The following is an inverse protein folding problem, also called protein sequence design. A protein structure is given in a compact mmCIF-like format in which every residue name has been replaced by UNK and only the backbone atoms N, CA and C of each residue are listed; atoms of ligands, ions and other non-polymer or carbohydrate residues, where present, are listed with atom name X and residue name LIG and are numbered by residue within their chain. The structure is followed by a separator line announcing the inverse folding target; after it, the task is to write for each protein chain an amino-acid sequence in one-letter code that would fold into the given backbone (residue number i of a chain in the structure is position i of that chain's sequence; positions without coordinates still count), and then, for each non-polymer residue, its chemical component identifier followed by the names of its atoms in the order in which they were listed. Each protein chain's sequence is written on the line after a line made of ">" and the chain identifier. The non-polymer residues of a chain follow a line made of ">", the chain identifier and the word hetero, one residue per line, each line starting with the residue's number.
data_IF_053342748461
#
_entry.id   IF_053342748461
#
_cell.length_a   1.000
_cell.length_b   1.000
_cell.length_c   1.000
_cell.angle_alpha   90.00
_cell.angle_beta   90.00
_cell.angle_gamma   90.00
#
_symmetry.space_group_name_H-M   'P 1'
#
loop_
_entity.id
_entity.type
_entity.pdbx_description
1 polymer ?
#
# COMPACT_ATOMS: atom_id res chain seq x y z
N UNK A 1 13.33 14.80 -12.85
CA UNK A 1 13.60 13.40 -11.88
C UNK A 1 13.80 12.81 -10.44
N UNK A 2 13.98 11.81 -10.11
CA UNK A 2 14.05 11.53 -8.79
C UNK A 2 15.68 12.13 -8.25
N UNK A 3 16.59 12.56 -9.30
CA UNK A 3 17.65 13.10 -9.28
C UNK A 3 17.54 14.77 -8.80
N UNK A 4 16.36 15.47 -9.08
CA UNK A 4 16.31 17.04 -9.22
C UNK A 4 15.75 16.74 -7.93
N UNK A 5 14.66 15.93 -7.59
CA UNK A 5 14.13 16.07 -6.75
C UNK A 5 15.08 15.86 -5.20
N UNK A 6 15.81 15.09 -5.21
CA UNK A 6 16.82 14.83 -4.11
C UNK A 6 17.64 16.00 -3.87
N UNK A 7 18.40 16.29 -5.10
CA UNK A 7 18.38 17.89 -5.26
C UNK A 7 18.02 18.95 -4.06
N UNK A 8 16.52 19.28 -4.59
CA UNK A 8 16.06 20.44 -3.87
C UNK A 8 15.39 19.68 -2.78
N UNK A 9 15.59 19.14 -2.15
CA UNK A 9 15.02 18.43 -0.54
C UNK A 9 15.98 19.37 0.46
N UNK A 10 17.03 19.89 0.07
CA UNK A 10 17.80 20.45 1.66
C UNK A 10 17.07 21.92 1.76
N UNK A 11 16.32 22.10 0.64
CA UNK A 11 15.90 23.95 0.79
C UNK A 11 14.12 23.59 0.97
N UNK A 12 13.92 23.05 2.55
CA UNK A 12 12.33 22.55 2.73
C UNK A 12 11.84 24.04 3.04
N UNK A 13 12.79 24.95 3.35
CA UNK A 13 11.99 26.68 3.71
C UNK A 13 11.63 27.02 2.68
N UNK A 14 12.30 26.74 0.89
CA UNK A 14 11.70 27.30 0.21
C UNK A 14 10.86 26.75 -1.15
N UNK A 15 10.02 27.19 -1.47
CA UNK A 15 8.68 26.77 -2.74
C UNK A 15 9.37 25.23 -3.19
N UNK A 16 10.70 25.36 -3.57
CA UNK A 16 11.21 24.22 -4.42
C UNK A 16 11.51 23.01 -3.61
N UNK A 17 11.89 22.86 -2.13
CA UNK A 17 12.42 22.06 -1.73
C UNK A 17 10.61 21.42 -0.73
N UNK A 18 9.71 22.25 -0.46
CA UNK A 18 8.41 21.87 -0.32
C UNK A 18 7.86 21.19 -1.45
N UNK A 19 7.80 21.62 -2.82
CA UNK A 19 7.26 20.84 -3.78
C UNK A 19 8.53 19.74 -4.36
N UNK A 20 9.34 19.30 -3.87
CA UNK A 20 10.35 18.04 -3.99
C UNK A 20 9.92 17.23 -3.11
N UNK A 21 9.41 17.85 -1.67
CA UNK A 21 8.74 16.55 -0.58
C UNK A 21 7.75 16.19 -1.04
N UNK A 22 6.64 17.33 -1.30
CA UNK A 22 5.16 16.88 -1.71
C UNK A 22 5.25 15.70 -3.08
N UNK A 23 6.13 15.79 -3.98
CA UNK A 23 5.76 15.07 -4.96
C UNK A 23 6.69 13.62 -4.46
N UNK A 24 7.85 13.58 -3.91
CA UNK A 24 7.94 12.05 -3.18
C UNK A 24 6.86 11.94 -2.63
N UNK A 25 6.41 12.67 -1.46
CA UNK A 25 5.47 11.90 -0.59
C UNK A 25 3.86 11.53 -1.25
N UNK A 26 3.87 11.62 -3.00
CA UNK A 26 2.46 11.32 -3.98
C UNK A 26 2.83 10.16 -4.73
N UNK A 27 4.12 9.96 -4.61
CA UNK A 27 4.80 8.27 -5.24
C UNK A 27 5.12 7.29 -4.62
N UNK A 28 5.72 7.73 -3.34
CA UNK A 28 6.34 6.91 -2.18
C UNK A 28 5.26 6.99 -1.06
N UNK A 29 4.64 7.95 -0.72
CA UNK A 29 3.93 8.01 0.54
C UNK A 29 4.79 8.98 1.43
N UNK A 30 4.16 9.24 2.77
CA UNK A 30 4.72 10.81 3.17
C UNK A 30 5.88 10.30 4.21
N UNK A 31 5.49 8.92 4.58
CA UNK A 31 6.87 7.69 5.51
C UNK A 31 8.31 7.83 4.73
N UNK A 32 8.49 7.43 3.18
CA UNK A 32 9.51 7.61 2.63
C UNK A 32 9.97 8.82 1.90
N UNK A 33 9.08 9.90 1.56
CA UNK A 33 9.77 11.27 2.03
C UNK A 33 10.36 11.58 2.88
N UNK A 34 9.77 11.44 4.33
CA UNK A 34 10.46 11.79 5.56
C UNK A 34 11.70 11.07 5.41
N UNK A 35 11.73 10.03 5.46
CA UNK A 35 12.71 9.12 5.32
C UNK A 35 14.11 9.82 4.42
N UNK A 36 13.74 9.89 3.63
CA UNK A 36 14.62 10.52 1.96
C UNK A 36 14.65 11.85 2.56
N UNK A 37 14.35 12.97 3.33
CA UNK A 37 14.58 14.21 3.79
C UNK A 37 15.23 13.79 4.59
N UNK A 38 15.13 13.28 5.63
CA UNK A 38 16.49 12.88 6.64
C UNK A 38 17.38 12.03 6.24
N UNK A 39 17.66 11.55 5.17
CA UNK A 39 18.71 10.97 4.84
C UNK A 39 19.82 12.07 3.98
N UNK A 40 18.72 13.01 2.86
CA UNK A 40 19.62 14.20 3.14
C UNK A 40 19.88 15.27 3.58
N UNK A 41 19.19 15.38 5.01
CA UNK A 41 19.63 16.15 5.78
C UNK A 41 21.13 15.68 6.67
N UNK A 42 21.33 14.23 6.76
CA UNK A 42 22.33 13.44 7.40
C UNK A 42 23.46 13.21 6.45
N UNK A 43 22.95 13.42 4.93
CA UNK A 43 24.42 12.62 4.47
C UNK A 43 24.43 13.98 3.35
N UNK A 44 23.78 15.05 3.03
CA UNK A 44 23.87 15.85 2.08
C UNK A 44 23.46 14.77 0.67
N UNK A 45 22.47 15.65 -0.49
CA UNK A 45 21.85 14.93 -1.76
C UNK A 45 22.19 13.73 -2.55
N UNK A 46 23.83 13.59 -2.88
CA UNK A 46 24.68 13.22 -3.97
C UNK A 46 24.79 11.67 -3.10
N UNK A 47 25.21 11.12 -1.82
CA UNK A 47 25.53 9.91 -1.10
C UNK A 47 23.58 8.75 -1.66
N UNK A 48 22.25 10.13 -1.52
CA UNK A 48 21.33 9.52 -1.64
C UNK A 48 20.66 9.06 -2.72
N UNK A 49 21.27 10.04 -4.30
CA UNK A 49 21.35 10.04 -5.48
C UNK A 49 22.40 8.81 -5.95
N UNK A 50 23.25 8.69 -5.46
CA UNK A 50 24.30 7.78 -5.88
C UNK A 50 23.66 5.84 -5.28
N UNK A 51 22.75 6.00 -4.25
CA UNK A 51 22.08 5.11 -3.74
C UNK A 51 20.78 4.58 -4.87
N UNK A 52 20.22 5.87 -5.29
CA UNK A 52 19.13 5.27 -6.07
C UNK A 52 19.06 5.00 -7.46
N UNK A 53 20.43 5.87 -8.16
CA UNK A 53 20.97 4.55 -8.77
C UNK A 53 21.32 3.59 -9.27
N UNK A 54 22.81 3.46 -8.14
CA UNK A 54 23.16 1.85 -7.88
C UNK A 54 21.77 1.02 -7.76
N UNK A 55 20.50 1.56 -7.07
CA UNK A 55 19.37 0.69 -6.86
C UNK A 55 18.90 0.33 -8.31
N UNK A 56 18.73 1.59 -9.35
CA UNK A 56 18.07 1.24 -10.67
C UNK A 56 18.85 0.18 -11.33
N UNK A 57 19.93 0.51 -11.10
CA UNK A 57 21.44 -0.43 -12.29
C UNK A 57 21.08 -2.05 -11.44
N UNK A 58 21.00 -2.18 -9.91
CA UNK A 58 20.61 -3.62 -9.50
C UNK A 58 19.65 -4.18 -10.28
N UNK A 59 18.12 -3.26 -10.48
CA UNK A 59 16.91 -3.24 -10.83
C UNK A 59 17.48 -4.07 -12.31
N UNK A 60 17.77 -3.44 -12.98
CA UNK A 60 18.53 -3.45 -14.59
C UNK A 60 18.71 -4.64 -14.61
N UNK A 61 20.23 -5.01 -13.61
CA UNK A 61 20.71 -6.29 -13.24
C UNK A 61 19.84 -7.60 -13.47
N UNK A 62 18.80 -7.32 -12.17
CA UNK A 62 18.02 -8.67 -12.26
C UNK A 62 16.92 -8.81 -13.36
N UNK A 63 16.62 -7.80 -14.07
CA UNK A 63 16.03 -7.82 -15.32
C UNK A 63 16.76 -8.76 -16.73
N UNK A 64 17.99 -8.51 -16.44
CA UNK A 64 18.53 -8.96 -17.55
C UNK A 64 19.14 -10.44 -17.08
N UNK A 65 18.60 -10.86 -15.76
CA UNK A 65 18.67 -12.19 -15.48
C UNK A 65 17.26 -12.75 -15.38
N UNK A 66 16.38 -11.94 -16.34
CA UNK A 66 15.10 -12.99 -16.31
C UNK A 66 14.30 -12.61 -15.13
N UNK A 67 14.53 -11.97 -13.79
CA UNK A 67 13.44 -11.70 -13.12
C UNK A 67 12.46 -11.01 -13.30
N UNK A 68 11.18 -11.14 -12.99
CA UNK A 68 9.75 -9.73 -13.20
C UNK A 68 10.06 -8.82 -12.02
N UNK A 69 9.16 -7.76 -11.94
CA UNK A 69 9.54 -7.14 -11.00
C UNK A 69 8.45 -7.56 -9.76
N UNK A 70 8.06 -8.28 -9.70
CA UNK A 70 7.47 -9.34 -8.72
C UNK A 70 8.80 -9.98 -7.72
N UNK A 71 9.26 -10.70 -8.39
CA UNK A 71 10.81 -11.07 -7.78
C UNK A 71 11.41 -10.36 -7.49
N UNK A 72 11.70 -9.16 -8.49
CA UNK A 72 12.47 -8.08 -7.75
C UNK A 72 12.28 -7.26 -6.56
N UNK A 73 10.95 -7.41 -6.84
CA UNK A 73 10.28 -6.48 -5.18
C UNK A 73 10.64 -7.82 -4.20
N UNK A 74 10.75 -8.81 -4.38
CA UNK A 74 10.85 -9.63 -3.20
C UNK A 74 12.47 -9.79 -2.85
N UNK A 75 13.39 -9.76 -3.61
CA UNK A 75 14.84 -9.55 -3.35
C UNK A 75 14.84 -8.10 -2.53
N UNK A 76 13.90 -7.45 -2.50
CA UNK A 76 14.68 -6.12 -1.57
C UNK A 76 14.12 -6.59 -0.64
N UNK A 77 12.54 -6.82 -0.41
CA UNK A 77 11.46 -7.34 0.68
C UNK A 77 11.89 -8.78 1.93
N UNK A 78 13.23 -9.13 1.31
CA UNK A 78 13.96 -10.23 1.90
C UNK A 78 15.36 -9.83 2.14
N UNK A 79 15.70 -8.23 1.68
CA UNK A 79 16.57 -7.61 2.08
C UNK A 79 17.92 -8.20 1.14
N UNK A 80 17.92 -8.89 0.19
CA UNK A 80 19.11 -9.52 -0.55
C UNK A 80 19.47 -8.31 -1.77
N UNK A 81 18.56 -7.91 -2.16
CA UNK A 81 19.17 -6.56 -2.67
C UNK A 81 19.77 -5.64 -2.16
N UNK A 82 18.85 -5.34 -0.89
CA UNK A 82 19.97 -4.63 -0.06
C UNK A 82 21.30 -4.76 0.52
N UNK A 83 21.40 -6.80 1.03
CA UNK A 83 23.16 -7.16 1.22
C UNK A 83 23.75 -6.60 -0.05
N UNK A 84 23.38 -6.56 -1.43
CA UNK A 84 24.12 -6.53 -2.99
C UNK A 84 24.52 -5.05 -2.80
N UNK A 85 23.64 -4.30 -2.81
CA UNK A 85 23.62 -2.46 -2.51
C UNK A 85 24.70 -2.09 -1.98
N UNK A 86 25.35 -2.93 -0.39
CA UNK A 86 25.84 -2.39 0.67
C UNK A 86 27.25 -2.66 0.10
N UNK A 87 27.68 -3.87 -0.46
CA UNK A 87 28.66 -5.05 -1.01
C UNK A 87 29.28 -4.11 -1.64
N UNK A 88 28.24 -3.17 -2.78
CA UNK A 88 28.97 -2.56 -4.29
C UNK A 88 29.39 -1.73 -3.82
N UNK A 89 28.59 -0.38 -3.07
CA UNK A 89 28.32 0.89 -2.93
C UNK A 89 28.83 1.54 -1.78
N UNK A 90 28.85 0.95 -1.07
CA UNK A 90 29.43 1.63 0.58
C UNK A 90 28.59 2.38 1.51
N UNK A 91 27.27 1.74 1.17
CA UNK A 91 25.88 3.32 1.14
C UNK A 91 26.32 3.96 2.60
N UNK A 92 26.35 5.44 3.02
CA UNK A 92 25.74 5.54 4.64
C UNK A 92 24.58 5.64 4.84
N UNK A 93 23.67 5.13 3.99
CA UNK A 93 22.23 5.34 4.42
C UNK A 93 21.88 3.83 4.99
N UNK A 94 20.91 4.23 6.05
CA UNK A 94 20.00 3.32 7.20
C UNK A 94 19.47 1.77 6.14
N UNK A 95 18.66 0.61 6.80
CA UNK A 95 17.72 0.10 5.74
C UNK A 95 16.54 0.78 5.32
N UNK A 96 16.14 1.56 6.48
CA UNK A 96 14.69 2.01 5.97
C UNK A 96 14.99 3.15 4.81
N UNK A 97 16.07 4.02 5.09
CA UNK A 97 16.40 5.33 3.91
C UNK A 97 16.51 4.28 2.31
N UNK A 98 17.34 2.87 2.47
CA UNK A 98 17.33 2.25 1.51
C UNK A 98 16.12 1.96 0.71
N UNK A 99 14.75 1.44 1.73
CA UNK A 99 13.81 0.92 1.22
C UNK A 99 12.75 2.32 0.50
N UNK A 100 13.11 3.33 1.38
CA UNK A 100 12.39 4.44 0.92
C UNK A 100 13.01 4.95 -0.56
N UNK A 101 14.68 4.84 -0.76
CA UNK A 101 15.44 4.68 -2.46
C UNK A 101 14.80 4.10 -3.17
N UNK A 102 14.64 2.36 -2.84
CA UNK A 102 13.89 1.79 -3.49
C UNK A 102 12.39 1.99 -4.03
N UNK A 103 11.51 2.35 -3.26
CA UNK A 103 9.99 2.23 -3.26
C UNK A 103 10.33 3.58 -4.98
N UNK A 104 10.79 4.45 -4.70
CA UNK A 104 10.91 5.87 -5.56
C UNK A 104 11.36 5.20 -6.93
N UNK A 105 12.44 4.40 -6.64
CA UNK A 105 13.26 4.00 -7.93
C UNK A 105 12.34 2.95 -8.80
N UNK A 106 11.70 1.96 -8.03
CA UNK A 106 11.14 0.75 -8.35
C UNK A 106 9.73 1.06 -8.96
N UNK A 107 8.96 2.02 -8.13
CA UNK A 107 7.32 2.23 -7.75
C UNK A 107 6.55 0.88 -7.92
N UNK A 108 6.70 0.05 -7.02
CA UNK A 108 6.23 -1.20 -6.93
C UNK A 108 4.47 -1.58 -7.36
N UNK A 109 4.06 -2.08 -7.57
CA UNK A 109 2.43 -2.04 -7.38
C UNK A 109 2.26 -3.53 -7.40
N UNK A 110 0.92 -3.80 -7.22
CA UNK A 110 0.45 -5.24 -7.09
C UNK A 110 -1.34 -4.48 -7.49
N UNK A 111 -1.95 -5.55 -8.49
CA UNK A 111 -3.61 -5.32 -8.63
C UNK A 111 -4.13 -6.49 -7.51
N UNK A 112 -5.05 -5.89 -6.85
CA UNK A 112 -5.79 -6.23 -5.48
C UNK A 112 -6.99 -6.33 -6.10
N UNK A 113 -7.23 -7.46 -6.02
CA UNK A 113 -8.90 -7.90 -6.40
C UNK A 113 -9.71 -7.27 -5.76
N UNK A 114 -11.11 -7.09 -6.11
CA UNK A 114 -11.71 -6.63 -4.61
C UNK A 114 -12.39 -7.36 -3.32
N UNK A 115 -12.28 -8.57 -3.72
CA UNK A 115 -12.48 -10.09 -2.79
C UNK A 115 -10.88 -9.94 -1.63
N UNK A 116 -9.60 -9.48 -2.42
CA UNK A 116 -8.61 -9.33 -1.63
C UNK A 116 -8.73 -8.27 -0.54
N UNK A 117 -8.96 -6.91 -1.14
CA UNK A 117 -9.31 -6.17 -0.71
C UNK A 117 -10.44 -6.08 0.80
N UNK A 118 -11.48 -6.84 0.44
CA UNK A 118 -13.00 -6.98 0.93
C UNK A 118 -12.12 -7.98 2.70
N UNK A 119 -11.18 -8.89 2.05
CA UNK A 119 -10.93 -10.00 2.92
C UNK A 119 -9.96 -9.52 4.13
N UNK A 120 -9.02 -8.04 3.45
CA UNK A 120 -7.83 -7.37 4.21
C UNK A 120 -9.21 -6.40 5.28
N UNK A 121 -10.11 -5.98 4.81
CA UNK A 121 -10.65 -5.16 5.63
C UNK A 121 -11.63 -5.50 6.83
N UNK A 122 -12.34 -7.17 6.70
CA UNK A 122 -12.86 -8.16 7.41
C UNK A 122 -11.98 -8.26 8.61
N UNK A 123 -10.57 -8.62 7.97
CA UNK A 123 -9.62 -9.24 9.02
C UNK A 123 -9.01 -7.45 10.00
N UNK A 124 -9.46 -6.76 9.00
CA UNK A 124 -8.67 -5.47 10.30
C UNK A 124 -9.54 -4.99 11.19
N UNK A 125 -10.96 -5.38 10.78
CA UNK A 125 -12.00 -4.95 11.34
C UNK A 125 -12.61 -6.07 12.44
N UNK A 126 -12.25 -7.44 12.12
CA UNK A 126 -12.26 -8.77 13.42
C UNK A 126 -10.92 -8.02 14.33
N UNK A 127 -9.93 -7.58 13.98
CA UNK A 127 -9.38 -7.00 14.78
C UNK A 127 -9.34 -5.57 15.46
N UNK A 128 -10.36 -4.96 15.48
CA UNK A 128 -10.64 -3.72 15.96
C UNK A 128 -10.00 -2.92 15.71
N UNK A 129 -10.06 -3.01 13.95
CA UNK A 129 -9.37 -1.57 13.63
C UNK A 129 -10.68 -0.66 13.49
N UNK A 130 -10.67 0.81 13.66
CA UNK A 130 -11.64 1.61 13.19
C UNK A 130 -11.01 2.94 12.05
N UNK A 131 -9.70 2.22 11.78
CA UNK A 131 -9.26 3.45 10.31
C UNK A 131 -9.32 2.22 9.29
N UNK A 132 -8.94 3.39 8.04
CA UNK A 132 -8.46 2.23 6.47
C UNK A 132 -6.78 2.29 6.69
N UNK A 133 -5.82 3.07 7.78
CA UNK A 133 -5.13 2.77 7.76
C UNK A 133 -4.43 1.33 8.55
N UNK A 134 -5.48 1.03 9.23
CA UNK A 134 -4.41 -0.41 9.47
C UNK A 134 -4.82 -1.48 8.36
N UNK A 135 -5.86 -1.13 7.61
CA UNK A 135 -6.01 -1.91 6.43
C UNK A 135 -4.70 -1.33 5.02
N UNK A 136 -4.20 -0.56 5.25
CA UNK A 136 -3.23 0.41 4.15
C UNK A 136 -1.77 -0.55 4.59
N UNK A 137 -1.69 -0.89 5.97
CA UNK A 137 -0.55 -1.39 6.80
C UNK A 137 -0.61 -2.84 6.54
N UNK A 138 -1.72 -3.75 6.61
CA UNK A 138 -1.64 -5.32 6.32
C UNK A 138 -1.56 -5.33 5.28
N UNK A 139 -1.83 -4.58 3.89
CA UNK A 139 -1.60 -4.16 2.83
C UNK A 139 -0.07 -4.27 2.25
N UNK A 140 0.51 -3.41 3.10
CA UNK A 140 1.67 -2.74 3.37
C UNK A 140 2.00 -1.77 1.92
N UNK A 141 1.10 -0.95 1.87
CA UNK A 141 0.56 -0.11 1.27
C UNK A 141 1.49 1.56 1.04
N UNK A 142 2.43 2.05 1.00
CA UNK A 142 2.83 3.06 1.41
C UNK A 142 2.50 4.02 1.22
N UNK A 143 1.21 4.48 0.27
CA UNK A 143 0.02 5.94 0.48
C UNK A 143 -1.15 5.27 0.91
N UNK A 144 -1.84 6.10 0.75
CA UNK A 144 -3.47 5.81 1.54
C UNK A 144 -4.08 4.71 -0.25
N UNK A 145 -5.34 4.81 -0.36
CA UNK A 145 -6.46 4.23 -1.43
C UNK A 145 -6.85 6.01 -2.60
N UNK A 146 -6.04 6.53 -2.26
CA UNK A 146 -6.55 7.79 -2.95
C UNK A 146 -8.12 7.88 -2.68
N UNK A 147 -9.23 8.13 -4.21
CA UNK A 147 -10.20 8.39 -4.33
C UNK A 147 -11.31 7.21 -3.44
N UNK A 148 -10.69 6.01 -3.83
CA UNK A 148 -11.06 4.42 -2.66
C UNK A 148 -10.84 4.47 -0.95
N UNK A 149 -10.81 5.42 -0.41
CA UNK A 149 -10.32 5.94 0.86
C UNK A 149 -11.41 6.31 1.80
N UNK A 150 -13.12 6.94 1.10
CA UNK A 150 -13.48 6.74 1.70
C UNK A 150 -14.62 5.85 1.55
N UNK A 151 -14.78 5.11 0.55
CA UNK A 151 -15.39 3.48 0.14
C UNK A 151 -15.05 2.64 1.33
N UNK A 152 -13.48 2.26 1.75
CA UNK A 152 -12.41 1.30 2.23
C UNK A 152 -13.49 2.04 3.93
N UNK A 153 -12.90 3.48 4.30
CA UNK A 153 -13.96 3.73 5.16
C UNK A 153 -15.31 2.91 6.09
N UNK A 154 -16.27 3.46 4.78
CA UNK A 154 -17.22 3.39 4.92
C UNK A 154 -17.91 1.75 4.84
N UNK A 155 -16.73 0.50 4.28
CA UNK A 155 -16.90 -1.05 4.36
C UNK A 155 -16.87 -1.05 5.60
N UNK A 156 -15.33 -0.66 6.06
CA UNK A 156 -14.88 -1.09 7.63
C UNK A 156 -16.04 -0.85 8.54
N UNK A 157 -16.58 0.49 8.58
CA UNK A 157 -17.79 0.87 9.79
C UNK A 157 -19.09 0.25 9.16
N UNK A 158 -19.34 -0.14 8.16
CA UNK A 158 -20.31 -1.33 7.85
C UNK A 158 -20.38 -2.47 8.49
N UNK A 159 -19.17 -2.99 8.48
CA UNK A 159 -18.80 -4.20 9.29
C UNK A 159 -18.75 -3.86 10.53
N UNK A 160 -18.26 -2.76 11.19
CA UNK A 160 -18.55 -2.97 12.58
C UNK A 160 -19.89 -2.84 12.80
N UNK A 161 -20.83 -2.08 12.57
CA UNK A 161 -21.99 -1.57 12.53
C UNK A 161 -22.86 -2.88 12.87
N UNK A 162 -22.59 -3.79 11.45
CA UNK A 162 -23.51 -4.76 11.27
C UNK A 162 -22.67 -6.45 11.93
N UNK A 163 -21.34 -6.37 12.33
CA UNK A 163 -21.22 -7.34 13.40
C UNK A 163 -20.94 -8.40 12.25
N UNK A 164 -20.12 -7.95 11.02
CA UNK A 164 -20.23 -8.85 10.38
C UNK A 164 -18.76 -9.80 10.30
N UNK A 165 -18.61 -10.97 10.51
CA UNK A 165 -16.97 -11.95 10.00
C UNK A 165 -16.60 -11.27 8.77
N UNK A 166 -15.37 -11.71 8.56
CA UNK A 166 -14.43 -11.87 7.81
C UNK A 166 -15.20 -13.05 6.74
N UNK A 167 -15.64 -13.96 6.91
CA UNK A 167 -16.20 -14.63 6.15
C UNK A 167 -17.76 -14.31 5.73
N UNK A 168 -18.64 -13.59 6.59
CA UNK A 168 -19.96 -13.27 5.91
C UNK A 168 -19.86 -11.73 4.99
N UNK A 169 -18.59 -10.80 5.44
CA UNK A 169 -17.79 -10.07 4.46
C UNK A 169 -17.64 -9.99 2.89
N UNK A 170 -17.07 -11.28 3.10
CA UNK A 170 -16.65 -12.38 2.08
C UNK A 170 -18.02 -12.75 0.65
N UNK A 171 -18.88 -13.34 1.46
CA UNK A 171 -19.86 -13.90 0.82
C UNK A 171 -20.88 -12.83 0.26
N UNK A 172 -21.30 -11.76 0.95
CA UNK A 172 -21.42 -10.27 0.50
C UNK A 172 -21.00 -10.45 -0.92
N UNK A 173 -19.45 -9.48 -0.64
CA UNK A 173 -18.82 -9.17 -1.60
C UNK A 173 -19.75 -10.01 -2.93
N UNK A 174 -19.18 -11.24 -3.02
CA UNK A 174 -19.77 -12.26 -3.65
C UNK A 174 -20.91 -12.42 -4.49
N UNK A 175 -22.25 -11.70 -3.29
CA UNK A 175 -23.29 -11.32 -3.84
C UNK A 175 -24.14 -10.50 -5.27
N UNK A 176 -22.80 -9.33 -4.05
CA UNK A 176 -22.75 -7.69 -5.16
C UNK A 176 -22.27 -7.86 -6.07
N UNK A 177 -20.97 -8.57 -6.44
CA UNK A 177 -20.63 -8.81 -7.46
C UNK A 177 -21.69 -9.72 -8.64
N UNK A 178 -22.26 -10.53 -8.33
CA UNK A 178 -22.75 -11.16 -8.69
C UNK A 178 -24.36 -10.79 -9.48
N UNK A 179 -24.53 -9.95 -9.24
CA UNK A 179 -25.85 -8.72 -8.77
C UNK A 179 -26.85 -8.97 -8.21
N UNK A 180 -26.89 -9.77 -7.24
CA UNK A 180 -27.48 -10.45 -6.12
C UNK A 180 -27.84 -9.52 -4.86
N UNK A 181 -28.24 -8.04 -5.04
CA UNK A 181 -28.05 -7.18 -4.19
C UNK A 181 -29.52 -7.34 -3.55
N UNK A 182 -30.36 -7.77 -4.02
CA UNK A 182 -31.79 -8.12 -2.89
C UNK A 182 -31.48 -9.15 -2.05
N UNK A 183 -31.22 -10.28 -2.23
CA UNK A 183 -30.29 -11.28 -1.81
C UNK A 183 -29.48 -10.70 -0.46
N UNK A 184 -28.37 -10.09 -1.04
CA UNK A 184 -27.38 -9.29 0.20
C UNK A 184 -28.02 -8.06 1.26
N UNK A 185 -29.20 -7.48 0.64
CA UNK A 185 -30.15 -6.78 1.75
C UNK A 185 -30.72 -7.75 2.16
N UNK A 186 -31.54 -8.36 1.68
CA UNK A 186 -32.14 -9.76 2.81
C UNK A 186 -31.43 -9.94 4.14
N UNK A 187 -30.34 -10.69 3.82
CA UNK A 187 -29.63 -11.18 4.33
C UNK A 187 -29.07 -10.51 5.38
N UNK A 188 -28.69 -9.06 5.44
CA UNK A 188 -28.59 -8.50 6.16
C UNK A 188 -29.67 -7.91 7.07
N UNK A 189 -30.86 -7.86 6.51
CA UNK A 189 -31.98 -7.04 7.48
C UNK A 189 -32.35 -8.45 8.66
N UNK A 190 -32.94 -9.69 7.79
CA UNK A 190 -32.62 -10.49 8.33
C UNK A 190 -31.97 -10.78 9.80
N UNK A 191 -30.75 -10.59 9.87
CA UNK A 191 -29.89 -10.43 10.91
C UNK A 191 -29.98 -9.34 11.96
N UNK A 192 -30.85 -8.39 11.95
CA UNK A 192 -31.43 -7.04 12.66
C UNK A 192 -30.58 -6.07 11.98
N UNK A 193 -29.74 -5.99 11.01
CA UNK A 193 -29.10 -4.68 10.43
C UNK A 193 -30.58 -3.47 10.32
N UNK A 194 -30.16 -2.32 10.19
CA UNK A 194 -31.04 -1.40 10.43
C UNK A 194 -30.98 -0.58 9.08
N UNK A 195 -32.26 -0.65 8.47
CA UNK A 195 -32.51 -0.91 6.77
C UNK A 195 -31.15 0.41 5.95
N UNK A 196 -31.11 1.64 7.03
CA UNK A 196 -30.61 2.73 6.17
C UNK A 196 -28.72 2.07 6.63
N UNK A 197 -28.52 1.68 7.41
CA UNK A 197 -27.09 1.03 7.43
C UNK A 197 -26.64 0.15 6.32
N UNK A 198 -27.81 -0.72 6.35
CA UNK A 198 -27.30 -1.84 5.30
C UNK A 198 -27.53 -1.48 3.89
N UNK A 199 -27.93 -0.20 3.69
CA UNK A 199 -27.72 0.39 2.10
C UNK A 199 -26.91 1.07 2.08
N UNK A 200 -26.46 1.73 2.93
CA UNK A 200 -25.06 2.51 2.82
C UNK A 200 -24.10 1.54 2.66
N UNK A 201 -23.83 0.34 3.60
CA UNK A 201 -23.09 -0.41 3.45
C UNK A 201 -22.67 -1.07 2.36
N UNK A 202 -23.59 -1.74 1.71
CA UNK A 202 -24.22 -2.31 0.34
C UNK A 202 -23.96 -1.48 -0.98
N UNK A 203 -23.97 0.04 -0.81
CA UNK A 203 -23.75 0.67 -1.82
C UNK A 203 -22.14 0.99 -1.38
N UNK A 204 -21.37 0.95 -0.29
CA UNK A 204 -19.99 0.88 -0.48
C UNK A 204 -18.95 -0.01 -0.89
N UNK A 205 -19.42 -1.07 -0.36
CA UNK A 205 -18.77 -2.45 -1.63
C UNK A 205 -19.26 -2.19 -2.30
N UNK A 206 -20.16 -2.36 -2.84
CA UNK A 206 -20.18 -2.05 -4.75
C UNK A 206 -19.61 -0.73 -5.30
N UNK A 207 -19.32 0.23 -4.66
CA UNK A 207 -17.99 1.42 -5.25
C UNK A 207 -17.20 0.93 -5.06
N UNK A 208 -16.61 -0.31 -4.40
CA UNK A 208 -15.38 -1.19 -4.54
C UNK A 208 -14.79 -1.17 -6.14
N UNK A 209 -13.67 -1.08 -6.63
CA UNK A 209 -13.85 -1.77 -8.04
C UNK A 209 -13.15 -2.91 -8.04
N UNK A 210 -13.52 -3.74 -9.00
CA UNK A 210 -13.34 -4.73 -9.70
C UNK A 210 -12.19 -5.25 -9.30
N UNK A 211 -10.92 -4.48 -9.68
CA UNK A 211 -9.10 -4.78 -9.33
C UNK A 211 -8.72 -3.25 -9.26
N UNK A 212 -8.18 -3.27 -8.23
CA UNK A 212 -7.59 -1.90 -7.69
C UNK A 212 -5.93 -2.21 -7.79
N UNK A 213 -4.79 -0.81 -8.96
CA UNK A 213 -3.78 -1.37 -8.73
C UNK A 213 -3.24 -0.28 -7.07
N UNK A 214 -2.56 -0.89 -6.47
CA UNK A 214 -2.23 -0.13 -4.79
C UNK A 214 -0.65 -0.09 -5.34
N UNK A 215 0.35 0.71 -4.56
CA UNK A 215 1.60 0.46 -4.50
C UNK A 215 1.91 -0.63 -3.41
N UNK A 216 3.15 -0.87 -3.63
CA UNK A 216 3.76 -1.78 -2.81
C UNK A 216 4.83 -1.33 -1.92
N UNK A 217 5.36 -1.51 -0.66
CA UNK A 217 6.85 -1.44 -0.44
C UNK A 217 7.82 -2.34 -0.52
N UNK A 218 8.80 -2.23 -0.47
CA UNK A 218 10.35 -2.49 -0.19
C UNK A 218 10.79 -3.22 0.76
N UNK A 219 10.26 -2.30 1.95
CA UNK A 219 10.50 -2.66 3.46
C UNK A 219 10.16 -3.71 3.96
N UNK A 220 8.45 -4.19 3.64
CA UNK A 220 7.82 -5.12 4.38
C UNK A 220 7.14 -5.83 2.59
N UNK A 221 7.07 -6.97 3.46
CA UNK A 221 5.76 -7.99 2.57
C UNK A 221 4.61 -7.38 3.33
N UNK A 222 3.49 -7.56 2.38
CA UNK A 222 1.94 -7.47 3.16
C UNK A 222 1.68 -8.76 3.72
N UNK A 223 0.84 -8.94 4.71
CA UNK A 223 0.52 -9.78 5.62
C UNK A 223 -0.27 -10.56 4.66
N UNK A 224 -0.17 -12.16 4.56
CA UNK A 224 -1.07 -12.85 3.91
C UNK A 224 -2.52 -13.01 4.50
N UNK A 225 -3.11 -12.10 3.21
CA UNK A 225 -4.48 -12.27 3.56
C UNK A 225 -5.38 -13.69 3.49
N UNK A 226 -5.68 -14.38 5.07
CA UNK A 226 -6.38 -15.61 5.05
C UNK A 226 -7.48 -15.51 3.61
N UNK A 227 -7.43 -16.61 3.27
CA UNK A 227 -8.23 -17.27 2.26
C UNK A 227 -9.87 -17.33 2.77
N UNK A 228 -10.80 -17.86 2.10
CA UNK A 228 -11.98 -17.54 3.49
C UNK A 228 -12.22 -19.17 3.95
N UNK A 229 -11.21 -20.32 3.14
CA UNK A 229 -11.18 -21.20 3.32
C UNK A 229 -10.36 -22.02 4.90
N UNK A 230 -9.23 -20.88 5.07
CA UNK A 230 -8.79 -20.81 6.48
C UNK A 230 -9.28 -19.95 7.28
N UNK A 231 -10.64 -19.55 7.43
CA UNK A 231 -11.58 -19.32 8.12
C UNK A 231 -12.60 -19.75 8.73
#
# INVERSE_FOLDING_TARGET
>A
SLHDLLAALPETAQPAGQAAYQALALFGGPANAGQLQAAVAAHTPPPVQQAAAATAALAAGYRAQGLDDAAILRAFQEGQATATLRAESATPLSDAQLAAVADLVLLPQRQLTRTELVMAIGQQAAAGATSEQAVIEALAMPTDFGRQTGNVRGVLAGVQALSLSPADLAQLASLIRDGLWPAAQTALLDRGGAPDVVHAFISDVATLPHTLVVPQTSAARPRPVATPEEI
#
